data_IF_002757663886
#
_entry.id   IF_002757663886
#
_cell.length_a   1.000
_cell.length_b   1.000
_cell.length_c   1.000
_cell.angle_alpha   90.00
_cell.angle_beta   90.00
_cell.angle_gamma   90.00
#
_symmetry.space_group_name_H-M   'P 1'
#
loop_
_entity.id
_entity.type
_entity.pdbx_description
1 polymer ?
#
# COMPACT_ATOMS: atom_id res chain seq x y z
N UNK A 1 6.76 -21.76 45.05
CA UNK A 1 7.15 -21.17 43.92
C UNK A 1 6.54 -21.72 42.68
N UNK A 2 5.54 -22.17 41.86
CA UNK A 2 4.88 -23.33 41.24
C UNK A 2 3.35 -22.33 40.31
N UNK A 3 3.03 -21.40 41.09
CA UNK A 3 1.72 -20.57 40.99
C UNK A 3 2.00 -19.84 39.48
N UNK A 4 3.18 -18.94 39.24
CA UNK A 4 3.82 -18.02 38.58
C UNK A 4 4.04 -18.72 36.93
N UNK A 5 4.60 -19.74 36.72
CA UNK A 5 4.90 -20.71 35.69
C UNK A 5 3.31 -20.91 34.98
N UNK A 6 2.29 -21.12 35.59
CA UNK A 6 0.75 -21.36 35.16
C UNK A 6 0.42 -20.43 34.37
N UNK A 7 0.69 -19.46 35.10
CA UNK A 7 -0.15 -17.91 34.19
C UNK A 7 0.82 -17.66 33.03
N UNK A 8 1.76 -17.67 32.97
CA UNK A 8 2.81 -17.97 32.10
C UNK A 8 2.62 -18.16 30.55
N UNK A 9 2.24 -19.55 30.80
CA UNK A 9 1.70 -20.66 29.61
C UNK A 9 0.25 -20.32 29.26
N UNK A 10 -0.57 -19.93 30.18
CA UNK A 10 -1.94 -19.36 29.73
C UNK A 10 -2.22 -18.50 28.58
N UNK A 11 -1.51 -17.46 28.82
CA UNK A 11 -1.40 -15.92 28.17
C UNK A 11 -0.99 -16.26 26.92
N UNK A 12 -0.10 -17.12 26.06
CA UNK A 12 0.23 -17.25 24.49
C UNK A 12 -1.18 -18.48 23.99
N UNK A 13 -1.71 -19.21 25.22
CA UNK A 13 -2.80 -20.17 24.40
C UNK A 13 -4.17 -19.02 24.56
N UNK A 14 -4.08 -18.04 25.44
CA UNK A 14 -5.21 -17.14 25.09
C UNK A 14 -4.94 -16.48 23.57
N UNK A 15 -4.00 -15.48 23.61
CA UNK A 15 -3.50 -14.82 22.39
C UNK A 15 -3.30 -15.90 20.91
N UNK A 16 -3.41 -17.10 21.18
CA UNK A 16 -3.57 -17.99 20.46
C UNK A 16 -4.68 -18.15 19.79
N UNK A 17 -5.56 -18.30 20.58
CA UNK A 17 -7.34 -18.83 20.34
C UNK A 17 -7.60 -17.43 19.95
N UNK A 18 -7.53 -16.43 20.38
CA UNK A 18 -7.86 -14.83 19.95
C UNK A 18 -7.57 -14.76 18.71
N UNK A 19 -6.18 -14.81 18.28
CA UNK A 19 -5.83 -15.25 16.98
C UNK A 19 -6.82 -15.95 16.18
N UNK A 20 -6.80 -17.23 16.22
CA UNK A 20 -7.12 -17.87 15.58
C UNK A 20 -8.73 -17.93 15.58
N UNK A 21 -9.51 -16.90 16.74
CA UNK A 21 -10.86 -16.89 16.83
C UNK A 21 -11.36 -15.36 15.30
N UNK A 22 -10.64 -14.59 15.31
CA UNK A 22 -10.45 -13.53 14.06
C UNK A 22 -9.73 -13.44 12.94
N UNK A 23 -8.64 -14.73 13.04
CA UNK A 23 -7.95 -14.72 11.97
C UNK A 23 -8.81 -16.00 11.24
N UNK A 24 -9.50 -16.37 11.81
CA UNK A 24 -10.48 -18.04 10.66
C UNK A 24 -10.67 -17.44 9.72
N UNK A 25 -10.48 -16.73 9.17
CA UNK A 25 -11.05 -16.25 7.67
C UNK A 25 -9.86 -16.30 6.77
N UNK A 26 -8.87 -16.55 7.65
CA UNK A 26 -7.70 -17.05 6.20
C UNK A 26 -7.56 -18.22 6.38
N UNK A 27 -8.27 -19.33 5.73
CA UNK A 27 -7.99 -20.36 5.21
C UNK A 27 -6.90 -20.87 3.86
N UNK A 28 -5.81 -21.12 4.06
CA UNK A 28 -4.43 -21.64 2.70
C UNK A 28 -5.04 -22.46 2.07
N UNK A 29 -6.39 -22.62 0.97
CA UNK A 29 -6.81 -24.21 0.83
C UNK A 29 -7.92 -24.20 0.44
N UNK A 30 -8.73 -23.08 0.61
CA UNK A 30 -10.48 -23.53 0.62
C UNK A 30 -10.55 -23.11 -1.09
N UNK A 31 -10.70 -24.03 -1.90
CA UNK A 31 -10.79 -23.69 -3.21
C UNK A 31 -12.10 -22.76 -3.15
N UNK A 32 -12.48 -22.02 -2.82
CA UNK A 32 -13.88 -21.11 -2.55
C UNK A 32 -13.82 -19.11 -2.24
N UNK A 33 -12.63 -19.19 -1.92
CA UNK A 33 -12.54 -17.44 -1.38
C UNK A 33 -11.57 -17.03 -2.70
N UNK A 34 -12.14 -16.54 -3.57
CA UNK A 34 -11.90 -15.37 -4.41
C UNK A 34 -11.29 -14.37 -3.59
N UNK A 35 -10.17 -14.33 -4.03
CA UNK A 35 -9.22 -13.39 -3.17
C UNK A 35 -9.25 -12.25 -3.53
N UNK A 36 -9.98 -11.19 -3.15
CA UNK A 36 -11.02 -9.86 -3.83
C UNK A 36 -9.27 -9.15 -4.14
N UNK A 37 -9.03 -9.00 -4.98
CA UNK A 37 -7.79 -8.31 -5.74
C UNK A 37 -7.69 -6.83 -5.36
N UNK A 38 -8.98 -6.32 -5.16
CA UNK A 38 -9.11 -5.01 -4.41
C UNK A 38 -8.77 -4.50 -3.48
N UNK A 39 -8.92 -5.38 -2.52
CA UNK A 39 -8.12 -5.55 -1.06
C UNK A 39 -6.94 -5.82 -1.01
N UNK A 40 -6.15 -6.28 -1.67
CA UNK A 40 -4.76 -6.58 -1.98
C UNK A 40 -4.24 -5.36 -2.32
N UNK A 41 -4.66 -4.80 -3.64
CA UNK A 41 -3.55 -3.54 -4.04
C UNK A 41 -4.67 -1.95 -3.35
N UNK A 42 -5.66 -1.80 -3.73
CA UNK A 42 -6.37 -0.75 -3.01
C UNK A 42 -6.03 -0.01 -2.01
N UNK A 43 -5.46 -0.64 -0.97
CA UNK A 43 -4.71 0.06 0.25
C UNK A 43 -3.58 0.72 0.00
N UNK A 44 -2.87 0.42 -1.08
CA UNK A 44 -1.63 1.21 -1.30
C UNK A 44 -1.92 2.45 -2.13
N UNK A 45 -3.11 2.48 -2.78
CA UNK A 45 -3.88 3.53 -4.18
C UNK A 45 -4.12 4.61 -2.72
N UNK A 46 -4.56 4.16 -1.86
CA UNK A 46 -5.30 5.39 -0.86
C UNK A 46 -4.27 5.53 0.14
N UNK A 47 -2.96 4.85 0.51
CA UNK A 47 -2.15 5.20 0.89
C UNK A 47 -0.87 6.07 0.29
N UNK A 48 -1.45 6.65 -1.27
CA UNK A 48 -0.09 7.07 -1.64
C UNK A 48 0.37 8.84 -1.00
N UNK A 49 -0.22 9.56 -0.33
CA UNK A 49 0.11 10.33 0.24
C UNK A 49 1.07 10.32 1.22
N UNK A 50 0.68 9.10 1.95
CA UNK A 50 2.22 8.74 3.05
C UNK A 50 3.31 8.69 2.69
N UNK A 51 3.15 7.56 1.09
CA UNK A 51 4.46 7.17 0.11
C UNK A 51 5.06 8.43 -0.47
N UNK A 52 4.41 9.50 -0.71
CA UNK A 52 4.80 10.81 -1.25
C UNK A 52 5.50 11.85 -0.43
N UNK A 53 4.86 11.95 0.63
CA UNK A 53 5.58 12.50 2.09
C UNK A 53 7.12 11.43 2.24
N UNK A 54 6.97 10.37 2.22
CA UNK A 54 8.47 9.75 2.73
C UNK A 54 8.89 9.99 2.09
N UNK A 55 8.88 9.61 0.45
CA UNK A 55 9.68 9.36 -0.39
C UNK A 55 10.47 10.63 -1.00
N UNK A 56 9.73 11.92 -0.35
CA UNK A 56 10.81 13.01 -0.84
C UNK A 56 11.64 13.14 0.16
N UNK A 57 10.83 13.42 1.60
CA UNK A 57 11.96 12.92 2.87
C UNK A 57 13.03 11.86 2.79
N UNK A 58 12.84 11.23 1.70
CA UNK A 58 14.17 10.41 1.97
C UNK A 58 14.95 10.44 0.39
N UNK A 59 14.29 11.44 -0.28
CA UNK A 59 15.56 12.10 -1.53
C UNK A 59 16.13 12.93 -0.97
N UNK A 60 15.77 13.83 0.25
CA UNK A 60 16.47 14.90 1.21
C UNK A 60 17.36 14.42 1.68
N UNK A 61 17.15 13.42 2.09
CA UNK A 61 17.83 12.69 2.96
C UNK A 61 18.89 11.93 2.18
N UNK A 62 19.18 11.94 1.29
CA UNK A 62 19.91 10.94 0.24
C UNK A 62 19.86 9.74 -0.24
N UNK A 63 18.64 9.16 0.63
CA UNK A 63 18.46 7.62 -0.39
C UNK A 63 17.86 7.57 -1.16
N UNK A 64 16.87 8.55 -1.58
CA UNK A 64 16.46 8.28 -2.98
C UNK A 64 15.05 8.39 -3.16
N UNK A 65 14.03 8.93 -3.47
CA UNK A 65 13.03 8.87 -4.09
C UNK A 65 12.27 7.53 -4.86
N UNK A 66 13.43 7.34 -5.96
CA UNK A 66 12.43 6.24 -6.29
C UNK A 66 13.05 5.05 -5.72
N UNK A 67 14.32 4.88 -4.90
CA UNK A 67 15.04 3.87 -4.20
C UNK A 67 13.46 3.41 -2.78
N UNK A 68 13.00 4.28 -2.48
CA UNK A 68 12.32 4.16 -1.31
C UNK A 68 10.86 3.61 -1.98
N UNK A 69 10.24 4.04 -2.97
CA UNK A 69 8.98 3.93 -4.04
C UNK A 69 8.88 2.34 -4.23
N UNK A 70 9.90 1.87 -4.91
CA UNK A 70 9.82 0.30 -5.21
C UNK A 70 10.12 0.02 -4.26
N UNK A 71 10.85 -0.10 -3.32
CA UNK A 71 11.25 -0.49 -1.90
C UNK A 71 9.70 -0.93 -1.66
N UNK A 72 9.03 -0.07 -1.10
CA UNK A 72 7.59 -0.25 -0.38
C UNK A 72 6.43 -0.83 -1.36
N UNK A 73 6.90 -0.49 -2.91
CA UNK A 73 5.24 -1.27 -3.78
C UNK A 73 5.87 -2.26 -4.26
N UNK A 74 7.04 -3.10 -4.03
CA UNK A 74 7.12 -4.62 -3.83
C UNK A 74 6.97 -5.04 -2.76
N UNK A 75 6.46 -4.66 -1.81
CA UNK A 75 5.30 -5.55 -0.85
C UNK A 75 4.16 -5.72 -1.09
N UNK A 76 3.81 -5.04 -2.48
CA UNK A 76 2.42 -5.74 -2.62
C UNK A 76 2.64 -7.01 -3.03
N UNK A 77 1.23 -7.58 -3.19
CA UNK A 77 1.02 -9.15 -3.44
C UNK A 77 1.34 -9.10 -5.34
N UNK A 78 2.69 -10.01 -4.95
CA UNK A 78 2.86 -10.57 -6.92
C UNK A 78 2.30 -11.05 -7.57
N UNK A 79 1.76 -12.20 -6.52
CA UNK A 79 0.76 -13.52 -7.38
C UNK A 79 -0.64 -13.71 -7.25
N UNK A 80 -1.14 -12.28 -7.91
CA UNK A 80 -2.39 -12.15 -8.00
C UNK A 80 -2.47 -12.16 -9.95
N UNK A 81 -3.49 -12.97 -10.16
CA UNK A 81 -3.79 -13.70 -11.50
C UNK A 81 -3.63 -12.05 -12.44
N UNK A 82 -2.50 -12.03 -13.16
CA UNK A 82 -2.30 -11.08 -13.83
C UNK A 82 -3.36 -10.14 -14.90
N UNK A 83 -4.70 -10.85 -15.09
CA UNK A 83 -5.71 -10.84 -15.21
C UNK A 83 -6.79 -10.10 -14.56
N UNK A 84 -6.75 -9.69 -13.67
CA UNK A 84 -7.44 -9.16 -12.49
C UNK A 84 -7.31 -7.49 -12.76
N UNK A 85 -8.57 -6.62 -13.07
CA UNK A 85 -8.49 -5.49 -13.60
C UNK A 85 -7.50 -4.48 -12.41
N UNK A 86 -8.03 -4.76 -10.79
CA UNK A 86 -7.47 -4.10 -9.89
C UNK A 86 -5.66 -4.42 -10.11
N UNK A 87 -5.09 -5.96 -10.48
CA UNK A 87 -3.46 -5.99 -10.84
C UNK A 87 -3.02 -4.77 -12.01
N UNK A 88 -3.93 -4.11 -12.59
CA UNK A 88 -3.48 -3.71 -13.99
C UNK A 88 -3.97 -2.36 -13.28
N UNK A 89 -4.85 -1.88 -12.72
CA UNK A 89 -4.78 -0.70 -12.08
C UNK A 89 -3.76 -0.21 -11.26
N UNK A 90 -3.41 -1.29 -10.37
CA UNK A 90 -1.79 -0.63 -9.59
C UNK A 90 -0.88 -0.84 -10.06
N UNK A 91 -1.06 -1.73 -11.40
CA UNK A 91 0.41 -0.98 -11.95
C UNK A 91 0.62 -0.15 -12.73
N UNK A 92 -0.44 0.80 -13.23
CA UNK A 92 -0.85 2.07 -13.43
C UNK A 92 0.07 3.07 -12.52
N UNK A 93 -0.94 2.72 -10.97
CA UNK A 93 -0.01 3.26 -9.96
C UNK A 93 1.20 3.41 -9.50
N UNK A 94 1.96 2.15 -9.76
CA UNK A 94 3.13 1.85 -9.57
C UNK A 94 4.21 2.90 -10.71
N UNK A 95 3.67 2.90 -11.97
CA UNK A 95 4.12 3.23 -12.83
C UNK A 95 4.05 4.77 -12.33
N UNK A 96 3.16 5.30 -12.33
CA UNK A 96 2.78 6.78 -12.24
C UNK A 96 3.68 6.97 -10.57
N UNK A 97 3.93 6.42 -9.63
CA UNK A 97 4.66 6.42 -8.63
C UNK A 97 6.07 6.77 -8.80
N UNK A 98 6.86 5.71 -9.95
CA UNK A 98 8.02 5.56 -10.04
C UNK A 98 8.60 6.72 -10.68
N UNK A 99 7.21 7.19 -11.87
CA UNK A 99 7.67 8.31 -12.93
C UNK A 99 8.15 9.56 -12.12
N UNK A 100 7.04 9.82 -11.34
CA UNK A 100 7.20 11.17 -10.12
C UNK A 100 8.46 11.27 -9.45
N UNK A 101 8.66 9.29 -8.34
CA UNK A 101 10.11 9.90 -7.90
C UNK A 101 11.22 10.19 -8.49
N UNK A 102 11.73 9.38 -9.81
CA UNK A 102 12.93 9.37 -10.55
C UNK A 102 12.44 11.32 -10.80
N UNK A 103 11.77 12.31 -11.34
CA UNK A 103 11.19 13.14 -11.03
C UNK A 103 12.22 14.23 -10.20
N UNK A 104 11.34 13.31 -8.75
CA UNK A 104 12.34 14.07 -7.56
C UNK A 104 13.65 13.92 -7.42
N UNK A 105 14.08 12.74 -7.29
CA UNK A 105 15.93 13.06 -7.51
C UNK A 105 16.24 13.42 -8.42
N UNK A 106 15.50 13.69 -9.51
CA UNK A 106 16.54 14.63 -10.21
C UNK A 106 16.51 16.23 -10.06
N UNK A 107 15.49 16.43 -9.16
CA UNK A 107 15.42 18.00 -8.95
C UNK A 107 15.26 18.34 -7.29
N UNK A 108 15.79 17.84 -7.08
CA UNK A 108 16.11 17.58 -5.12
C UNK A 108 16.54 19.28 -5.46
N UNK A 109 15.78 19.82 -4.47
CA UNK A 109 15.70 21.09 -3.84
C UNK A 109 15.36 21.98 -4.87
N UNK A 110 14.58 21.98 -6.14
CA UNK A 110 14.14 22.59 -7.31
C UNK A 110 12.83 22.81 -6.75
N UNK A 111 12.14 23.95 -5.66
CA UNK A 111 10.76 23.97 -5.55
C UNK A 111 9.59 23.78 -6.76
N UNK A 112 9.90 24.43 -7.63
CA UNK A 112 8.84 24.52 -8.79
C UNK A 112 8.71 23.52 -9.70
N UNK A 113 10.12 22.71 -9.75
CA UNK A 113 9.98 21.53 -10.76
C UNK A 113 9.19 20.18 -9.61
N UNK A 114 9.62 19.83 -8.13
CA UNK A 114 8.74 19.74 -7.09
C UNK A 114 7.20 19.69 -7.35
N UNK A 115 6.85 20.75 -7.04
CA UNK A 115 5.48 21.15 -7.34
C UNK A 115 5.26 20.79 -8.69
N UNK A 116 5.40 21.26 -9.63
CA UNK A 116 4.64 20.80 -11.32
C UNK A 116 4.91 18.98 -11.26
N UNK A 117 5.95 18.27 -10.32
CA UNK A 117 5.54 16.39 -10.94
C UNK A 117 4.77 16.64 -10.04
N UNK A 118 4.49 16.71 -8.78
CA UNK A 118 3.12 16.67 -7.75
C UNK A 118 1.73 17.21 -8.17
N UNK A 119 1.84 18.31 -8.82
CA UNK A 119 0.41 17.96 -9.80
C UNK A 119 -0.32 17.47 -10.46
N UNK A 120 1.43 16.87 -11.46
CA UNK A 120 1.07 15.41 -12.48
C UNK A 120 0.51 14.35 -11.92
N UNK A 121 1.20 14.05 -10.80
CA UNK A 121 1.08 13.00 -9.96
C UNK A 121 -0.46 12.85 -9.77
N UNK A 122 -0.55 14.26 -8.70
CA UNK A 122 -2.42 13.93 -8.05
C UNK A 122 -3.18 13.62 -9.20
N UNK A 123 -3.86 14.29 -10.68
CA UNK A 123 -3.80 14.40 -11.64
C UNK A 123 -3.85 12.86 -11.86
N UNK A 124 -2.98 12.23 -11.84
CA UNK A 124 -2.70 10.73 -12.14
C UNK A 124 -3.43 9.91 -11.16
N UNK A 125 -3.08 10.47 -9.91
CA UNK A 125 -3.89 9.31 -8.90
C UNK A 125 -5.20 9.50 -8.81
N UNK A 126 -6.05 10.61 -9.16
CA UNK A 126 -7.62 11.17 -9.07
C UNK A 126 -8.02 10.31 -10.57
N UNK A 127 -7.67 9.76 -11.56
CA UNK A 127 -7.98 9.38 -12.68
C UNK A 127 -7.80 7.59 -12.27
N UNK A 128 -6.72 7.21 -11.29
CA UNK A 128 -6.24 5.95 -10.89
C UNK A 128 -7.64 5.89 -9.61
N UNK A 129 -7.88 6.67 -8.95
CA UNK A 129 -8.94 6.68 -8.01
C UNK A 129 -10.38 6.74 -8.43
N UNK A 130 -10.64 6.86 -9.67
CA UNK A 130 -11.72 6.76 -10.34
C UNK A 130 -12.08 5.26 -10.86
N UNK A 131 -10.79 4.21 -11.46
CA UNK A 131 -10.90 3.43 -11.55
C UNK A 131 -11.33 2.14 -10.87
N UNK A 132 -10.45 2.44 -9.86
CA UNK A 132 -10.85 1.80 -8.15
C UNK A 132 -11.90 1.75 -7.85
N UNK A 133 -12.95 3.03 -7.95
CA UNK A 133 -14.23 3.66 -7.56
C UNK A 133 -15.50 2.85 -8.07
N UNK A 134 -15.25 3.01 -9.47
CA UNK A 134 -15.69 1.72 -10.88
C UNK A 134 -15.71 0.34 -10.72
N UNK A 135 -14.56 -0.64 -9.40
CA UNK A 135 -14.60 -1.57 -9.50
C UNK A 135 -15.13 -2.11 -7.95
N UNK A 136 -15.72 -0.49 -7.01
CA UNK A 136 -16.36 -0.51 -5.87
C UNK A 136 -15.48 -0.86 -4.30
N UNK A 137 -14.59 0.03 -5.03
CA UNK A 137 -13.88 0.84 -4.00
C UNK A 137 -13.96 1.90 -3.20
N UNK A 138 -14.46 2.24 -1.91
CA UNK A 138 -14.61 3.29 -1.20
C UNK A 138 -13.57 3.89 -0.48
N UNK A 139 -13.11 4.95 -1.04
CA UNK A 139 -12.35 5.67 -0.36
C UNK A 139 -12.45 6.19 0.71
N UNK A 140 -11.75 6.55 1.95
CA UNK A 140 -11.85 7.14 3.59
C UNK A 140 -12.31 8.74 2.76
N UNK A 141 -13.43 9.67 3.63
CA UNK A 141 -13.95 10.17 3.38
C UNK A 141 -13.23 11.62 2.96
N UNK A 142 -12.17 11.76 4.19
CA UNK A 142 -10.65 12.76 4.05
C UNK A 142 -9.53 12.36 2.94
N UNK A 143 -9.77 11.12 2.12
CA UNK A 143 -8.67 10.93 0.91
C UNK A 143 -8.35 11.72 0.13
N UNK A 144 -9.89 12.67 -0.53
CA UNK A 144 -9.77 13.93 -1.45
C UNK A 144 -9.33 15.07 -0.48
N UNK A 145 -9.83 15.20 0.20
CA UNK A 145 -9.70 16.55 1.17
C UNK A 145 -8.37 17.14 1.28
#
# INVERSE_FOLDING_TARGET
MELQFLVLLIIPILLSGWYWLHFREYEPGSPGGRSDSTKLFFPFIESYRYYKSAAQKAASDGTGAETYIKKILAQAPQDSPAEHEAAYIFREFTAAMCAWSQHVDKHVGDVAQLNRASDILEREIEQIAHKCERLGWTFREEWRK
#
